data_IF_109951952224
#
_entry.id   IF_109951952224
#
_cell.length_a   1.000
_cell.length_b   1.000
_cell.length_c   1.000
_cell.angle_alpha   90.00
_cell.angle_beta   90.00
_cell.angle_gamma   90.00
#
_symmetry.space_group_name_H-M   'P 1'
#
loop_
_entity.id
_entity.type
_entity.pdbx_description
1 polymer ?
#
# COMPACT_ATOMS: atom_id res chain seq x y z
N UNK A 1 -6.05 -7.72 -14.83
CA UNK A 1 -5.87 -6.85 -13.53
C UNK A 1 -5.59 -8.17 -12.48
N UNK A 2 -5.29 -7.82 -11.23
CA UNK A 2 -4.97 -8.96 -10.48
C UNK A 2 -6.19 -9.16 -9.06
N UNK A 3 -6.51 -10.56 -8.96
CA UNK A 3 -7.59 -10.19 -7.87
C UNK A 3 -6.56 -11.32 -6.71
N UNK A 4 -6.97 -10.20 -5.46
CA UNK A 4 -6.55 -10.68 -4.28
C UNK A 4 -7.72 -10.51 -2.80
N UNK A 5 -8.10 -11.74 -2.51
CA UNK A 5 -8.90 -12.17 -2.03
C UNK A 5 -9.30 -11.23 -0.69
N UNK A 6 -8.02 -10.91 -0.11
CA UNK A 6 -8.03 -10.29 1.29
C UNK A 6 -6.82 -9.47 1.52
N UNK A 7 -6.13 -8.45 1.91
CA UNK A 7 -5.56 -7.63 2.28
C UNK A 7 -5.87 -7.36 3.56
N UNK A 8 -4.92 -7.16 4.43
CA UNK A 8 -4.80 -7.11 5.83
C UNK A 8 -3.57 -5.81 6.23
N UNK A 9 -3.71 -4.86 7.11
CA UNK A 9 -2.43 -4.12 7.37
C UNK A 9 -2.58 -4.07 9.03
N UNK A 10 -1.86 -4.38 9.45
CA UNK A 10 -2.15 -4.85 11.02
C UNK A 10 -0.67 -3.79 11.44
N UNK A 11 -1.08 -2.91 12.39
CA UNK A 11 0.02 -1.94 12.99
C UNK A 11 -0.16 -1.30 14.38
N UNK A 12 0.74 -0.34 14.83
CA UNK A 12 0.61 0.25 15.62
C UNK A 12 0.72 1.71 15.10
N UNK A 13 -0.25 2.73 15.75
CA UNK A 13 -0.50 4.36 15.91
C UNK A 13 0.16 5.13 17.11
N UNK A 14 0.55 5.99 16.56
CA UNK A 14 0.98 7.53 17.54
C UNK A 14 0.18 8.40 17.19
N UNK A 15 -0.83 9.29 17.83
CA UNK A 15 -1.31 10.47 17.19
C UNK A 15 -1.35 11.93 18.61
N UNK A 16 -0.74 12.76 17.93
CA UNK A 16 -1.23 13.91 18.83
C UNK A 16 -2.06 15.09 18.04
N UNK A 17 -3.02 14.89 18.74
CA UNK A 17 -3.88 16.25 17.99
C UNK A 17 -4.33 17.10 19.62
N UNK A 18 -5.52 18.00 19.17
CA UNK A 18 -6.08 19.08 19.94
C UNK A 18 -7.90 18.93 19.60
N UNK A 19 -8.40 18.72 20.72
CA UNK A 19 -9.39 19.33 20.73
C UNK A 19 -9.85 20.60 21.58
N UNK A 20 -9.64 21.30 21.06
CA UNK A 20 -9.78 22.91 21.35
C UNK A 20 -8.62 23.26 21.76
N UNK A 21 -8.35 23.36 23.24
CA UNK A 21 -7.16 23.39 23.91
C UNK A 21 -6.98 22.21 24.91
N UNK A 22 -7.75 20.65 24.77
CA UNK A 22 -6.91 19.33 25.48
C UNK A 22 -5.90 18.97 24.72
N UNK A 23 -5.16 18.77 25.01
CA UNK A 23 -3.95 17.33 24.22
C UNK A 23 -4.87 16.00 23.91
N UNK A 24 -4.71 15.46 22.73
CA UNK A 24 -5.24 14.52 22.83
C UNK A 24 -3.68 13.40 22.40
N UNK A 25 -3.13 12.53 22.95
CA UNK A 25 -2.28 12.07 22.80
C UNK A 25 -2.68 10.26 22.74
N UNK A 26 -3.03 9.55 21.76
CA UNK A 26 -3.61 8.59 21.68
C UNK A 26 -2.19 7.90 20.91
N UNK A 27 -2.39 6.62 21.11
CA UNK A 27 -1.16 5.37 20.97
C UNK A 27 -2.02 3.92 20.53
N UNK A 28 -1.89 3.14 20.10
CA UNK A 28 -2.27 1.76 19.80
C UNK A 28 -2.20 0.91 18.34
N UNK A 29 -3.49 -0.41 18.73
CA UNK A 29 -3.10 -0.71 17.20
C UNK A 29 -4.15 -0.58 16.47
N UNK A 30 -4.14 -0.59 15.15
CA UNK A 30 -5.18 -1.05 14.27
C UNK A 30 -4.56 -1.96 13.42
N UNK A 31 -6.53 -2.55 12.66
CA UNK A 31 -6.72 -3.56 11.96
C UNK A 31 -7.17 -3.24 10.65
N UNK A 32 -6.67 -2.51 9.87
CA UNK A 32 -7.45 -2.32 8.43
C UNK A 32 -7.27 -3.57 7.35
N UNK A 33 -8.94 -4.38 7.19
CA UNK A 33 -8.67 -5.23 6.20
C UNK A 33 -9.41 -4.86 5.00
N UNK A 34 -8.74 -4.95 3.82
CA UNK A 34 -9.80 -4.82 2.46
C UNK A 34 -10.02 -6.49 1.78
N UNK A 35 -11.20 -6.46 1.80
CA UNK A 35 -11.85 -7.37 0.97
C UNK A 35 -11.66 -7.39 -0.76
N UNK A 36 -11.86 -8.71 -0.89
CA UNK A 36 -12.30 -8.90 -3.38
C UNK A 36 -11.35 -7.57 -3.39
N UNK A 37 -10.20 -7.21 -3.08
CA UNK A 37 -8.92 -6.39 -3.79
C UNK A 37 -9.47 -6.94 -5.05
N UNK A 38 -9.12 -5.56 -6.23
CA UNK A 38 -8.83 -5.75 -7.31
C UNK A 38 -7.50 -4.61 -7.85
N UNK A 39 -6.01 -4.96 -8.50
CA UNK A 39 -5.14 -4.45 -8.42
C UNK A 39 -5.06 -4.00 -10.19
N UNK A 40 -4.89 -3.06 -10.72
CA UNK A 40 -3.91 -2.72 -12.07
C UNK A 40 -2.31 -2.31 -11.84
N UNK A 41 -1.27 -2.84 -13.01
CA UNK A 41 -0.43 -2.57 -12.40
C UNK A 41 0.27 -2.63 -13.54
N UNK A 42 0.80 -1.69 -14.03
CA UNK A 42 1.61 -0.67 -14.96
C UNK A 42 3.31 -0.81 -14.54
N UNK A 43 3.44 -1.64 -16.28
CA UNK A 43 5.37 -1.58 -15.54
C UNK A 43 6.19 -1.26 -16.68
N UNK A 44 6.97 0.01 -17.02
CA UNK A 44 8.23 0.09 -18.14
C UNK A 44 8.75 -0.15 -17.61
N UNK A 45 9.48 -1.68 -18.25
CA UNK A 45 11.01 -1.68 -18.13
C UNK A 45 11.82 -1.33 -19.36
N UNK A 46 13.09 -1.41 -19.28
CA UNK A 46 14.10 -0.72 -20.07
C UNK A 46 15.32 -1.60 -19.90
N UNK A 47 15.83 -2.15 -21.00
CA UNK A 47 17.28 -2.67 -20.67
C UNK A 47 18.76 -1.54 -20.43
N UNK A 48 19.32 -2.37 -19.41
CA UNK A 48 20.62 -1.59 -19.34
C UNK A 48 21.61 -2.61 -19.21
N UNK A 49 22.37 -1.86 -19.82
CA UNK A 49 24.04 -3.27 -20.34
C UNK A 49 24.69 -2.87 -18.78
N UNK A 50 25.63 -3.68 -18.23
CA UNK A 50 26.37 -3.14 -17.13
C UNK A 50 27.55 -4.56 -17.74
N UNK A 51 28.30 -4.06 -17.68
CA UNK A 51 30.17 -4.92 -18.18
C UNK A 51 29.57 -6.01 -18.72
N UNK A 52 28.58 -5.77 -20.13
CA UNK A 52 28.77 -6.49 -21.21
C UNK A 52 27.21 -7.41 -21.18
N UNK A 53 27.31 -7.32 -19.85
CA UNK A 53 25.87 -8.32 -19.83
C UNK A 53 24.67 -7.65 -19.60
N UNK A 54 23.46 -7.50 -20.29
CA UNK A 54 22.36 -6.96 -20.68
C UNK A 54 21.27 -7.05 -19.04
N UNK A 55 20.59 -6.57 -18.33
CA UNK A 55 19.59 -6.68 -17.47
C UNK A 55 18.16 -5.69 -17.60
N UNK A 56 17.14 -5.97 -17.32
CA UNK A 56 16.33 -5.23 -17.15
C UNK A 56 15.85 -4.63 -16.04
N UNK A 57 15.06 -3.27 -16.12
CA UNK A 57 15.17 -2.28 -15.21
C UNK A 57 13.58 -1.54 -15.36
N UNK A 58 13.32 -0.99 -14.67
CA UNK A 58 12.05 -0.52 -14.17
C UNK A 58 12.50 0.83 -14.21
N UNK A 59 12.17 1.79 -15.48
CA UNK A 59 11.93 2.92 -15.38
C UNK A 59 10.75 3.27 -14.48
N UNK A 60 9.09 3.21 -14.90
CA UNK A 60 7.84 3.30 -14.22
C UNK A 60 7.09 2.46 -13.77
N UNK A 61 6.72 2.69 -12.75
CA UNK A 61 5.31 1.53 -11.53
C UNK A 61 4.26 2.47 -11.65
N UNK A 62 2.86 2.24 -12.29
CA UNK A 62 1.66 2.31 -11.83
C UNK A 62 1.14 1.38 -10.96
N UNK A 63 0.51 1.63 -9.83
CA UNK A 63 -0.18 0.38 -9.14
C UNK A 63 -2.01 1.63 -8.62
N UNK A 64 -2.51 0.48 -9.49
CA UNK A 64 -3.96 1.23 -8.68
C UNK A 64 -4.63 -0.17 -8.18
N UNK A 65 -5.53 0.08 -6.94
CA UNK A 65 -6.02 -1.14 -6.03
C UNK A 65 -7.23 -0.53 -5.70
N UNK A 66 -8.10 -1.61 -5.59
CA UNK A 66 -9.67 -0.79 -4.94
C UNK A 66 -9.92 -2.16 -4.63
N UNK A 67 -10.19 -2.39 -3.38
CA UNK A 67 -11.01 -2.95 -2.83
C UNK A 67 -12.30 -2.65 -2.99
N UNK A 68 -13.40 -4.26 -2.51
CA UNK A 68 -14.92 -3.84 -2.46
C UNK A 68 -15.44 -2.92 -1.32
N UNK A 69 -14.51 -3.93 -0.05
CA UNK A 69 -15.44 -3.46 0.94
C UNK A 69 -13.46 -3.28 2.42
N UNK A 70 -14.04 -2.04 2.83
CA UNK A 70 -12.75 -1.95 3.84
C UNK A 70 -13.54 -1.63 5.15
N UNK A 71 -12.56 -2.72 6.04
CA UNK A 71 -12.96 -2.61 7.51
C UNK A 71 -11.91 -2.00 8.37
N UNK A 72 -12.39 -1.23 9.49
CA UNK A 72 -11.47 -0.74 10.05
C UNK A 72 -11.60 -1.02 11.94
N UNK A 73 -10.10 -1.58 12.19
CA UNK A 73 -10.86 -1.86 13.61
C UNK A 73 -9.16 -0.63 14.36
N UNK A 74 -9.81 -0.31 15.53
CA UNK A 74 -8.77 0.82 16.24
C UNK A 74 -9.11 0.18 17.56
N UNK A 75 -8.23 -0.86 18.32
CA UNK A 75 -7.77 -1.05 19.94
C UNK A 75 -7.58 0.36 20.30
N UNK A 76 -8.89 1.38 20.67
CA UNK A 76 -8.33 1.83 22.46
C UNK A 76 -10.08 2.43 23.14
N UNK A 77 -9.48 2.47 24.06
CA UNK A 77 -10.61 2.97 25.21
C UNK A 77 -9.66 4.52 24.89
N UNK A 78 -10.55 5.54 24.62
CA UNK A 78 -10.02 6.93 25.07
C UNK A 78 -10.61 7.24 26.00
N UNK A 79 -11.13 7.01 27.01
CA UNK A 79 -11.87 7.35 28.33
C UNK A 79 -11.88 6.27 28.93
N UNK A 80 -12.38 6.29 30.28
CA UNK A 80 -12.54 5.30 31.19
C UNK A 80 -13.40 4.18 30.91
N UNK A 81 -14.52 3.99 30.12
CA UNK A 81 -15.90 3.35 29.98
C UNK A 81 -15.42 2.98 28.29
N UNK A 82 -14.38 3.95 27.69
CA UNK A 82 -14.30 3.27 25.98
C UNK A 82 -15.68 3.87 25.13
N UNK A 83 -16.34 4.75 25.58
CA UNK A 83 -17.52 5.52 25.15
C UNK A 83 -16.62 6.32 23.34
N UNK A 84 -15.49 6.90 23.96
CA UNK A 84 -15.29 7.72 22.18
C UNK A 84 -14.67 6.83 21.54
N UNK A 85 -13.52 5.83 22.13
CA UNK A 85 -13.56 4.69 21.02
C UNK A 85 -14.22 4.05 20.20
N UNK A 86 -15.50 3.29 20.61
CA UNK A 86 -16.58 2.65 20.06
C UNK A 86 -16.93 3.90 18.88
N UNK A 87 -17.43 5.12 19.74
CA UNK A 87 -17.99 6.10 18.44
C UNK A 87 -16.92 6.28 16.96
N UNK A 88 -15.53 6.35 17.91
CA UNK A 88 -14.68 6.61 16.56
C UNK A 88 -14.12 5.42 15.82
N UNK A 89 -14.53 4.35 16.22
CA UNK A 89 -14.74 3.16 15.50
C UNK A 89 -15.39 2.92 14.77
N UNK A 90 -17.30 3.16 14.91
CA UNK A 90 -18.33 3.29 14.16
C UNK A 90 -18.24 4.41 13.09
N UNK A 91 -17.76 5.73 13.21
CA UNK A 91 -17.16 6.67 12.20
C UNK A 91 -16.25 6.27 10.87
N UNK A 92 -15.16 5.57 11.68
CA UNK A 92 -13.95 4.89 11.06
C UNK A 92 -14.27 4.12 10.02
N UNK A 93 -15.96 3.16 10.47
CA UNK A 93 -15.89 1.95 9.77
C UNK A 93 -17.16 2.73 8.53
N UNK A 94 -17.94 3.40 8.99
CA UNK A 94 -19.03 3.88 8.26
C UNK A 94 -18.74 4.87 7.04
N UNK A 95 -17.23 5.65 7.76
CA UNK A 95 -16.63 6.21 6.14
C UNK A 95 -15.39 5.60 5.59
N UNK A 96 -15.28 4.24 5.88
CA UNK A 96 -14.20 3.41 5.89
C UNK A 96 -13.20 3.61 3.80
N UNK A 97 -14.73 3.51 3.06
CA UNK A 97 -14.31 3.64 1.73
C UNK A 97 -14.19 4.79 1.54
N UNK A 98 -14.84 5.83 1.70
CA UNK A 98 -14.61 7.27 1.44
C UNK A 98 -12.81 7.88 2.27
N UNK A 99 -12.89 7.20 3.36
CA UNK A 99 -11.28 7.64 3.91
C UNK A 99 -10.42 6.62 2.96
N UNK A 100 -10.78 5.62 2.88
CA UNK A 100 -9.55 5.03 1.81
C UNK A 100 -9.56 5.60 0.22
N UNK A 101 -10.44 5.84 -0.14
CA UNK A 101 -10.30 6.69 -1.54
C UNK A 101 -9.93 8.32 -1.24
N UNK A 102 -9.77 9.39 -0.16
CA UNK A 102 -9.12 9.74 0.61
C UNK A 102 -7.25 9.81 0.53
N UNK A 103 -6.80 8.41 1.02
CA UNK A 103 -5.80 8.64 1.48
C UNK A 103 -5.06 7.41 0.30
N UNK A 104 -6.43 7.06 -0.95
CA UNK A 104 -5.17 6.03 -1.83
C UNK A 104 -4.23 6.76 -2.77
N UNK A 105 -4.48 7.87 -3.16
CA UNK A 105 -3.29 8.21 -4.00
C UNK A 105 -2.08 8.70 -3.42
N UNK A 106 -2.08 9.09 -2.01
CA UNK A 106 -0.66 9.59 -1.55
C UNK A 106 -0.22 7.64 -0.92
N UNK A 107 -1.27 6.61 -0.72
CA UNK A 107 -0.58 4.82 0.12
C UNK A 107 -0.05 4.93 -1.45
N UNK A 108 -0.98 4.92 -2.60
CA UNK A 108 -0.35 4.53 -3.91
C UNK A 108 1.38 4.34 -4.31
N UNK A 109 1.47 5.69 -4.51
CA UNK A 109 2.46 6.67 -4.61
C UNK A 109 3.69 5.94 -3.57
N UNK A 110 3.75 5.71 -2.54
CA UNK A 110 4.45 5.29 -1.68
C UNK A 110 4.90 3.93 -1.88
N UNK A 111 3.91 2.84 -2.15
CA UNK A 111 3.60 1.56 -2.31
C UNK A 111 4.55 1.34 -3.90
N UNK A 112 3.96 2.24 -4.74
CA UNK A 112 4.63 2.19 -5.85
C UNK A 112 6.05 2.20 -6.27
N UNK A 113 6.47 3.61 -5.59
CA UNK A 113 8.54 3.32 -5.10
C UNK A 113 8.80 1.98 -4.35
N UNK A 114 8.50 1.38 -3.43
CA UNK A 114 8.48 -0.03 -2.69
C UNK A 114 8.71 -1.01 -3.75
N UNK A 115 7.74 -1.30 -4.50
CA UNK A 115 7.79 -2.04 -5.31
C UNK A 115 8.47 -1.74 -6.43
N UNK A 116 8.57 -0.68 -7.14
CA UNK A 116 10.04 -0.69 -7.69
C UNK A 116 11.28 -1.18 -7.43
N UNK A 117 11.67 -0.65 -6.26
CA UNK A 117 13.08 -1.05 -5.68
C UNK A 117 12.80 -2.35 -4.87
N UNK A 118 12.00 -3.14 -4.95
CA UNK A 118 11.56 -4.74 -4.80
C UNK A 118 12.33 -5.39 -6.31
N UNK A 119 11.28 -4.68 -7.03
CA UNK A 119 11.42 -5.39 -8.51
C UNK A 119 12.63 -5.42 -9.03
N UNK A 120 12.97 -4.09 -8.74
CA UNK A 120 14.67 -3.87 -9.31
C UNK A 120 15.79 -4.37 -9.04
N UNK A 121 15.61 -4.58 -7.49
CA UNK A 121 16.16 -5.98 -6.85
C UNK A 121 16.32 -7.39 -7.34
N UNK A 122 15.31 -7.71 -7.67
CA UNK A 122 15.26 -8.95 -8.20
C UNK A 122 15.64 -8.68 -9.92
N UNK A 123 15.06 -7.93 -10.67
CA UNK A 123 15.52 -7.88 -12.66
C UNK A 123 17.28 -7.28 -12.58
N UNK A 124 17.87 -6.79 -11.67
CA UNK A 124 19.32 -6.30 -11.61
C UNK A 124 20.21 -7.15 -11.38
N UNK A 125 19.75 -8.62 -10.75
CA UNK A 125 20.14 -9.64 -10.27
C UNK A 125 20.45 -10.65 -11.28
N UNK A 126 19.27 -10.49 -12.43
CA UNK A 126 19.21 -11.41 -12.97
C UNK A 126 18.98 -11.14 -14.37
N UNK A 127 20.31 -11.93 -15.25
CA UNK A 127 20.30 -11.35 -16.81
C UNK A 127 19.22 -11.72 -17.83
N UNK A 128 18.59 -10.63 -18.66
CA UNK A 128 17.61 -10.27 -19.12
C UNK A 128 17.59 -11.96 -20.12
N UNK A 129 18.73 -12.09 -20.57
CA UNK A 129 18.36 -13.22 -21.50
C UNK A 129 17.59 -14.97 -20.12
N UNK A 130 17.96 -14.83 -19.04
CA UNK A 130 17.52 -15.64 -18.17
C UNK A 130 15.74 -15.62 -17.58
N UNK A 131 15.34 -14.08 -17.61
CA UNK A 131 13.75 -14.20 -17.75
C UNK A 131 13.40 -14.17 -19.03
N UNK A 132 14.07 -13.77 -20.29
CA UNK A 132 12.94 -13.38 -21.24
C UNK A 132 13.98 -14.49 -22.27
N UNK A 133 14.09 -15.43 -22.86
CA UNK A 133 15.12 -16.08 -23.57
C UNK A 133 14.84 -16.24 -24.67
N UNK A 134 13.44 -15.51 -25.17
CA UNK A 134 13.19 -15.82 -26.79
C UNK A 134 12.63 -14.47 -27.35
N UNK A 135 13.39 -13.51 -26.35
CA UNK A 135 12.57 -11.80 -26.71
C UNK A 135 13.35 -11.29 -27.31
N UNK A 136 13.97 -10.78 -28.52
CA UNK A 136 14.92 -9.93 -28.92
C UNK A 136 14.15 -8.38 -28.90
N UNK A 137 14.28 -8.21 -27.98
CA UNK A 137 13.94 -6.11 -27.70
C UNK A 137 15.06 -5.32 -28.29
N UNK A 138 14.66 -5.42 -29.49
CA UNK A 138 15.52 -4.17 -30.68
C UNK A 138 15.28 -3.14 -30.18
N UNK A 139 15.44 -2.11 -29.66
CA UNK A 139 15.34 -0.84 -29.37
C UNK A 139 15.66 0.09 -30.54
#
# INVERSE_FOLDING_TARGET
MCKTPVITALGTYTTEGYISFFPLHSEGHFNVTMSEVTSGWFVYVTVMTLNGTEYLQVDHLGLDVMPLEVNVESARLFDGDNKLGTSLNTFLNENAFELYKLLKPRIMDYFQDIFQIVINNVLLSTPKQSILPDVNIEL
#
